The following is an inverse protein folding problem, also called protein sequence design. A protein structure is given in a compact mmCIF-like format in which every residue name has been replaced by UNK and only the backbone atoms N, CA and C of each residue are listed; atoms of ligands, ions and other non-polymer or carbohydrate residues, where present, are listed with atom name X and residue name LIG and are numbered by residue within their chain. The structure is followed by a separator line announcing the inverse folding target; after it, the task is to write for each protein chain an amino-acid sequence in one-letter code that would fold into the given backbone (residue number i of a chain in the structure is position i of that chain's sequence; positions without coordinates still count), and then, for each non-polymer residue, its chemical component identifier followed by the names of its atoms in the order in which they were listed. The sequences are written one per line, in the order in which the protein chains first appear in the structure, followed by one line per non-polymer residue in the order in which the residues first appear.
data_IF_894352421746
#
_entry.id   IF_894352421746
#
_cell.length_a   1.000
_cell.length_b   1.000
_cell.length_c   1.000
_cell.angle_alpha   90.00
_cell.angle_beta   90.00
_cell.angle_gamma   90.00
#
_symmetry.space_group_name_H-M   'P 1'
#
loop_
_entity.id
_entity.type
_entity.pdbx_description
1 polymer ?
#
# COMPACT_ATOMS: atom_id res chain seq x y z
N UNK A 1 -43.68 8.75 17.09
CA UNK A 1 -42.55 9.31 16.61
C UNK A 1 -41.13 8.70 16.39
N UNK A 2 -41.10 7.94 14.85
CA UNK A 2 -39.96 7.15 14.43
C UNK A 2 -38.95 8.30 13.35
N UNK A 3 -37.94 8.59 13.15
CA UNK A 3 -37.12 7.58 12.25
C UNK A 3 -35.93 7.13 13.02
N UNK A 4 -35.66 6.13 12.82
CA UNK A 4 -34.62 4.87 12.28
C UNK A 4 -33.24 5.18 12.43
N UNK A 5 -32.33 4.39 12.42
CA UNK A 5 -30.69 4.61 13.05
C UNK A 5 -29.68 4.92 12.13
N UNK A 6 -28.47 5.03 12.93
CA UNK A 6 -27.51 5.86 12.21
C UNK A 6 -26.62 3.58 12.84
N UNK A 7 -26.33 2.93 11.36
CA UNK A 7 -25.01 2.54 11.33
C UNK A 7 -23.39 3.32 12.07
N UNK A 8 -23.14 2.91 12.45
CA UNK A 8 -21.19 2.99 12.84
C UNK A 8 -20.68 2.02 13.35
N UNK A 9 -20.92 0.21 13.17
CA UNK A 9 -19.71 -0.22 13.04
C UNK A 9 -19.68 -1.66 12.01
N UNK A 10 -19.72 -1.38 10.79
CA UNK A 10 -19.42 -2.20 9.54
C UNK A 10 -18.19 -3.05 10.06
N UNK A 11 -17.68 -3.39 11.01
CA UNK A 11 -16.90 -4.54 11.41
C UNK A 11 -16.80 -5.33 10.10
N UNK A 12 -16.97 -5.14 8.42
CA UNK A 12 -16.68 -6.29 7.75
C UNK A 12 -14.84 -7.15 8.20
N UNK A 13 -14.92 -8.34 7.75
CA UNK A 13 -14.12 -8.85 7.89
C UNK A 13 -13.56 -9.27 6.77
N UNK A 14 -13.31 -7.92 5.95
CA UNK A 14 -12.14 -8.35 4.77
C UNK A 14 -10.79 -8.12 5.16
N UNK A 15 -10.43 -9.02 5.70
CA UNK A 15 -9.54 -9.93 5.51
C UNK A 15 -7.68 -8.95 5.06
N UNK A 16 -7.51 -8.01 6.19
CA UNK A 16 -6.17 -7.09 6.27
C UNK A 16 -5.92 -6.35 7.08
N UNK A 17 -5.41 -7.30 8.39
CA UNK A 17 -4.85 -6.57 9.30
C UNK A 17 -3.55 -5.37 9.36
N UNK A 18 -3.75 -4.73 8.40
CA UNK A 18 -3.42 -3.28 7.84
C UNK A 18 -3.50 -2.58 8.58
N UNK A 19 -3.35 -1.90 9.95
CA UNK A 19 -3.17 -0.23 10.23
C UNK A 19 -2.37 0.08 10.08
N UNK A 20 -2.27 0.67 8.64
CA UNK A 20 -1.11 1.82 7.90
C UNK A 20 -1.02 3.25 9.22
N UNK A 21 -0.06 4.04 9.62
CA UNK A 21 -0.26 4.72 10.10
C UNK A 21 -1.23 6.11 9.39
N UNK A 22 -1.82 7.33 10.26
CA UNK A 22 -2.58 8.17 10.14
C UNK A 22 -1.80 9.17 8.59
N UNK A 23 -2.29 8.76 7.71
CA UNK A 23 -1.73 9.86 6.94
C UNK A 23 -1.17 8.59 5.51
N UNK A 24 -1.38 7.50 5.44
CA UNK A 24 -1.30 6.42 4.67
C UNK A 24 -2.78 5.86 3.76
N UNK A 25 -2.43 6.14 2.72
CA UNK A 25 -3.43 5.88 1.53
C UNK A 25 -3.61 4.55 1.60
N UNK A 26 -4.46 3.45 1.47
CA UNK A 26 -4.63 2.43 1.50
C UNK A 26 -4.90 1.82 -0.03
N UNK A 27 -4.17 1.16 -0.31
CA UNK A 27 -4.09 0.71 -1.95
C UNK A 27 -5.24 -0.25 -2.04
N UNK A 28 -5.38 -0.30 -3.57
CA UNK A 28 -6.13 -1.25 -3.61
C UNK A 28 -6.14 -3.28 -4.02
N UNK A 29 -6.39 -3.93 -4.09
CA UNK A 29 -5.86 -5.50 -3.42
C UNK A 29 -4.79 -6.02 -4.46
N UNK A 30 -4.98 -5.33 -5.70
CA UNK A 30 -3.92 -5.45 -6.44
C UNK A 30 -2.71 -4.94 -6.07
N UNK A 31 -2.68 -3.48 -5.86
CA UNK A 31 -1.45 -2.84 -5.54
C UNK A 31 -0.68 -3.40 -4.03
N UNK A 32 -1.48 -3.91 -3.10
CA UNK A 32 -1.07 -4.35 -1.96
C UNK A 32 -0.52 -5.81 -2.20
N UNK A 33 -0.55 -6.55 -2.89
CA UNK A 33 -0.18 -7.94 -3.70
C UNK A 33 1.13 -7.44 -4.02
N UNK A 34 1.12 -6.47 -4.93
CA UNK A 34 2.53 -6.08 -6.08
C UNK A 34 3.60 -5.21 -4.77
N UNK A 35 2.88 -4.73 -4.18
CA UNK A 35 3.67 -3.78 -3.04
C UNK A 35 4.39 -4.86 -2.20
N UNK A 36 3.98 -6.13 -1.61
CA UNK A 36 4.37 -6.92 -0.57
C UNK A 36 5.39 -7.61 -1.59
N UNK A 37 5.29 -8.11 -2.91
CA UNK A 37 5.96 -8.55 -3.84
C UNK A 37 6.94 -7.72 -4.19
N UNK A 38 7.29 -6.52 -4.17
CA UNK A 38 8.07 -5.96 -4.24
C UNK A 38 9.08 -5.36 -2.76
N UNK A 39 8.31 -5.26 -1.75
CA UNK A 39 8.79 -5.13 -0.72
C UNK A 39 9.74 -6.34 -0.12
N UNK A 40 9.40 -7.61 -0.47
CA UNK A 40 10.30 -8.74 -0.56
C UNK A 40 10.99 -8.69 -1.55
N UNK A 41 11.15 -8.87 -2.50
CA UNK A 41 12.23 -8.56 -3.65
C UNK A 41 13.12 -7.34 -3.35
N UNK A 42 12.92 -6.27 -2.67
CA UNK A 42 13.45 -5.16 -2.27
C UNK A 42 14.79 -5.73 -0.69
N UNK A 43 14.00 -6.26 -0.20
CA UNK A 43 14.45 -6.99 0.97
C UNK A 43 15.85 -8.04 0.78
N UNK A 44 15.36 -8.51 -0.10
CA UNK A 44 16.55 -9.97 -0.66
C UNK A 44 17.30 -9.27 -1.29
N UNK A 45 16.93 -8.50 -2.75
CA UNK A 45 18.10 -8.00 -3.47
C UNK A 45 18.75 -6.81 -3.20
N UNK A 46 18.10 -6.20 -2.01
CA UNK A 46 19.09 -5.09 -1.94
C UNK A 46 18.50 -3.90 -2.40
N UNK A 47 18.31 -2.88 -1.99
CA UNK A 47 17.92 -1.24 -2.49
C UNK A 47 18.44 -1.22 -3.79
N UNK A 48 19.24 -1.85 -4.69
CA UNK A 48 20.01 -1.63 -6.17
C UNK A 48 18.54 -1.84 -6.80
N UNK A 49 17.68 -3.14 -6.31
CA UNK A 49 16.33 -3.18 -7.12
C UNK A 49 15.44 -2.20 -7.07
N UNK A 50 15.09 -1.57 -5.64
CA UNK A 50 14.24 -0.12 -5.71
C UNK A 50 14.48 0.52 -6.13
N UNK A 51 15.97 0.92 -6.76
CA UNK A 51 15.99 2.18 -8.02
C UNK A 51 15.67 1.64 -9.63
N UNK A 52 15.76 -0.07 -9.77
CA UNK A 52 15.32 -0.86 -10.82
C UNK A 52 13.73 -0.35 -11.16
N UNK A 53 13.18 -0.74 -10.22
CA UNK A 53 11.27 -0.57 -9.51
C UNK A 53 11.30 0.72 -10.04
N UNK A 54 11.55 1.85 -9.57
CA UNK A 54 11.28 3.11 -9.42
C UNK A 54 11.74 4.01 -10.97
N UNK A 55 12.90 3.11 -11.50
CA UNK A 55 12.58 3.44 -13.39
C UNK A 55 11.82 2.73 -13.94
N UNK A 56 11.43 1.82 -13.86
CA UNK A 56 10.17 1.23 -14.04
C UNK A 56 8.91 1.53 -13.54
N UNK A 57 8.81 2.69 -12.69
CA UNK A 57 7.61 3.09 -12.23
C UNK A 57 7.46 4.67 -12.95
N UNK A 58 8.22 4.80 -14.03
CA UNK A 58 7.67 5.97 -14.88
C UNK A 58 7.25 6.08 -15.96
N UNK A 59 7.20 4.47 -16.45
CA UNK A 59 6.48 4.10 -17.31
C UNK A 59 5.48 2.66 -17.06
N UNK A 60 5.45 2.72 -15.63
CA UNK A 60 3.99 1.90 -15.17
C UNK A 60 3.12 2.64 -13.57
N UNK A 61 2.07 2.79 -14.22
CA UNK A 61 1.19 3.24 -12.96
C UNK A 61 1.06 2.10 -11.72
N UNK A 62 1.29 0.91 -12.40
CA UNK A 62 1.46 -0.13 -11.08
C UNK A 62 2.52 -0.08 -10.20
N UNK A 63 4.08 0.19 -10.43
CA UNK A 63 4.51 0.83 -10.05
C UNK A 63 5.37 1.82 -9.29
N UNK A 64 4.24 2.97 -9.66
CA UNK A 64 4.77 4.26 -9.08
C UNK A 64 4.42 4.63 -7.34
N UNK A 65 4.11 3.09 -7.16
CA UNK A 65 3.79 3.01 -5.34
C UNK A 65 5.26 3.09 -4.76
N UNK A 66 6.53 2.89 -5.38
CA UNK A 66 7.93 2.86 -5.10
C UNK A 66 8.40 4.66 -5.17
N UNK A 67 7.64 5.38 -6.14
CA UNK A 67 8.24 7.16 -6.00
C UNK A 67 7.12 7.40 -5.15
N UNK A 68 8.17 8.60 -4.57
CA UNK A 68 7.64 9.61 -3.71
C UNK A 68 6.66 10.54 -3.93
N UNK A 69 6.37 10.72 -5.60
CA UNK A 69 5.43 11.84 -5.73
C UNK A 69 3.79 10.66 -5.01
N UNK A 70 4.03 9.30 -4.97
CA UNK A 70 2.77 8.90 -5.18
C UNK A 70 2.17 8.70 -3.71
N UNK A 71 0.71 9.04 -3.61
CA UNK A 71 0.19 9.22 -2.30
C UNK A 71 0.12 7.50 -1.37
N UNK A 72 0.45 6.32 -2.15
CA UNK A 72 0.66 5.31 -1.88
C UNK A 72 2.65 4.70 -1.18
N UNK A 73 3.18 5.66 -1.38
CA UNK A 73 4.32 5.93 -1.19
C UNK A 73 4.55 5.38 0.25
N UNK A 74 4.01 6.06 1.31
CA UNK A 74 4.09 5.82 2.98
C UNK A 74 3.43 4.03 3.17
N UNK A 75 2.65 3.56 2.35
CA UNK A 75 2.26 2.20 2.50
C UNK A 75 3.47 1.39 1.96
N UNK A 76 4.38 1.76 1.25
CA UNK A 76 5.32 1.30 0.67
C UNK A 76 6.38 1.38 1.30
N UNK A 77 6.83 2.02 2.04
CA UNK A 77 8.23 2.59 2.88
C UNK A 77 7.78 1.56 4.35
N UNK A 78 6.33 1.74 4.92
CA UNK A 78 6.22 0.97 6.22
C UNK A 78 6.41 -0.71 5.74
N UNK A 79 5.68 -0.59 4.71
CA UNK A 79 6.12 -2.14 4.00
C UNK A 79 7.55 -2.88 4.61
N UNK A 80 8.63 -1.94 3.93
CA UNK A 80 9.96 -1.85 3.98
C UNK A 80 10.52 -2.06 5.40
N UNK A 81 9.55 -1.46 6.17
CA UNK A 81 9.93 -1.33 7.58
C UNK A 81 9.55 -2.09 8.01
N UNK A 82 8.39 -3.66 8.04
CA UNK A 82 7.76 -4.69 8.55
C UNK A 82 8.86 -5.56 7.80
#
# INVERSE_FOLDING_TARGET
MAPAPLLERNDTPDNTDFKPPPGVILPPKEFRTLLEKTAGYIVRNGPAFEARIRDSAEGNPKLQFVLPDNPYHPFYLWRLEE
#
